data_IF_260925512862
#
_entry.id   IF_260925512862
#
_cell.length_a   1.000
_cell.length_b   1.000
_cell.length_c   1.000
_cell.angle_alpha   90.00
_cell.angle_beta   90.00
_cell.angle_gamma   90.00
#
_symmetry.space_group_name_H-M   'P 1'
#
loop_
_entity.id
_entity.type
_entity.pdbx_description
1 polymer ?
#
# COMPACT_ATOMS: atom_id res chain seq x y z
N UNK A 1 -22.25 -16.51 11.92
CA UNK A 1 -20.44 -15.74 11.08
C UNK A 1 -20.90 -14.67 10.45
N UNK A 2 -21.02 -13.77 10.87
CA UNK A 2 -20.88 -12.21 9.96
C UNK A 2 -20.05 -11.69 9.58
N UNK A 3 -20.05 -12.12 7.60
CA UNK A 3 -19.71 -11.73 7.08
C UNK A 3 -19.70 -10.00 7.03
N UNK A 4 -18.11 -9.18 7.97
CA UNK A 4 -18.27 -7.79 7.75
C UNK A 4 -17.99 -7.50 6.39
N UNK A 5 -18.43 -7.02 5.80
CA UNK A 5 -18.57 -6.15 4.50
C UNK A 5 -17.56 -4.58 5.06
N UNK A 6 -16.25 -4.99 4.64
CA UNK A 6 -15.92 -3.46 5.48
C UNK A 6 -15.52 -2.11 4.26
N UNK A 7 -16.22 -2.06 3.03
CA UNK A 7 -16.57 -0.92 2.38
C UNK A 7 -17.93 -0.37 3.03
N UNK A 8 -18.25 0.85 3.69
CA UNK A 8 -19.12 1.56 4.00
C UNK A 8 -20.57 1.66 3.05
N UNK A 9 -20.41 0.23 2.25
CA UNK A 9 -21.45 0.31 0.84
C UNK A 9 -21.94 1.21 0.20
N UNK A 10 -21.11 2.17 0.16
CA UNK A 10 -21.19 3.62 -0.66
C UNK A 10 -20.15 3.63 -1.97
N UNK A 11 -19.43 2.51 -2.48
CA UNK A 11 -18.83 2.39 -3.63
C UNK A 11 -19.12 1.23 -4.14
N UNK A 12 -20.03 1.22 -5.56
CA UNK A 12 -20.60 -0.04 -6.09
C UNK A 12 -19.05 -0.68 -6.98
N UNK A 13 -18.44 -1.57 -6.59
CA UNK A 13 -17.21 -1.62 -6.95
C UNK A 13 -17.85 -2.70 -8.62
N UNK A 14 -17.10 -3.00 -9.11
CA UNK A 14 -17.49 -3.97 -10.51
C UNK A 14 -16.53 -5.52 -9.76
N UNK A 15 -16.26 -5.09 -8.82
CA UNK A 15 -15.20 -6.71 -7.96
C UNK A 15 -15.49 -6.54 -6.75
N UNK A 16 -15.71 -7.55 -6.08
CA UNK A 16 -16.61 -8.00 -5.44
C UNK A 16 -14.88 -7.95 -4.33
N UNK A 17 -13.99 -8.98 -4.23
CA UNK A 17 -12.53 -9.18 -3.59
C UNK A 17 -11.99 -7.77 -3.19
N UNK A 18 -12.20 -6.58 -3.79
CA UNK A 18 -11.94 -5.13 -2.84
C UNK A 18 -12.25 -5.41 -1.57
N UNK A 19 -13.25 -5.62 -1.19
CA UNK A 19 -13.00 -5.81 0.67
C UNK A 19 -13.18 -7.15 0.90
N UNK A 20 -12.57 -8.08 0.22
CA UNK A 20 -12.21 -9.51 1.13
C UNK A 20 -10.98 -9.75 1.21
N UNK A 21 -10.00 -8.60 1.34
CA UNK A 21 -8.49 -8.67 1.76
C UNK A 21 -8.06 -8.02 2.76
N UNK A 22 -7.30 -9.13 3.72
CA UNK A 22 -7.52 -8.37 5.39
C UNK A 22 -7.47 -6.89 5.57
N UNK A 23 -7.68 -6.16 6.23
CA UNK A 23 -7.68 -5.09 6.35
C UNK A 23 -6.19 -4.59 7.53
N UNK A 24 -5.96 -3.48 7.55
CA UNK A 24 -5.08 -3.49 8.39
C UNK A 24 -5.50 -2.32 9.23
N UNK A 25 -5.39 -2.75 10.65
CA UNK A 25 -5.75 -1.94 11.80
C UNK A 25 -4.39 -1.27 12.56
N UNK A 26 -4.65 0.56 12.56
CA UNK A 26 -3.62 0.84 13.28
C UNK A 26 -3.98 1.73 13.94
N UNK A 27 -3.61 2.33 15.46
CA UNK A 27 -3.63 3.27 16.19
C UNK A 27 -3.46 4.27 15.85
N UNK A 28 -4.11 5.63 16.25
CA UNK A 28 -3.88 6.99 16.00
C UNK A 28 -3.82 8.02 17.18
N UNK A 29 -2.85 8.33 17.96
CA UNK A 29 -2.75 9.05 18.80
C UNK A 29 -3.17 10.26 19.31
N UNK A 30 -3.05 10.80 17.32
CA UNK A 30 -3.83 12.35 16.92
C UNK A 30 -5.19 12.39 17.07
N UNK A 31 -5.76 11.32 16.42
CA UNK A 31 -7.08 11.19 16.28
C UNK A 31 -7.74 11.07 17.35
N UNK A 32 -7.16 10.16 18.52
CA UNK A 32 -7.67 10.35 19.72
C UNK A 32 -7.29 12.13 20.39
N UNK A 33 -6.20 12.63 20.44
CA UNK A 33 -5.92 13.83 21.12
C UNK A 33 -6.97 14.39 20.89
N UNK A 34 -7.72 14.54 19.12
CA UNK A 34 -8.24 15.42 18.33
C UNK A 34 -9.50 15.06 19.01
N UNK A 35 -10.05 14.39 19.44
CA UNK A 35 -11.58 14.04 19.86
C UNK A 35 -12.06 13.43 18.06
N UNK A 36 -11.34 13.11 17.25
CA UNK A 36 -12.16 11.87 16.20
C UNK A 36 -11.94 10.82 16.66
N UNK A 37 -11.63 9.96 17.69
CA UNK A 37 -11.83 8.91 18.04
C UNK A 37 -11.69 8.22 19.36
N UNK A 38 -12.08 7.48 20.32
CA UNK A 38 -12.27 7.10 21.53
C UNK A 38 -10.82 6.49 21.43
N UNK A 39 -10.10 6.67 22.61
CA UNK A 39 -9.09 5.99 23.16
C UNK A 39 -9.50 4.33 23.47
N UNK A 40 -8.11 3.77 22.56
CA UNK A 40 -8.21 2.63 22.31
C UNK A 40 -9.10 2.09 20.83
N UNK A 41 -9.53 3.14 20.58
CA UNK A 41 -10.04 2.76 18.79
C UNK A 41 -9.20 2.70 17.69
N UNK A 42 -9.24 1.98 16.80
CA UNK A 42 -8.24 1.82 15.58
C UNK A 42 -9.02 2.12 14.45
N UNK A 43 -8.02 2.77 13.44
CA UNK A 43 -8.21 2.89 12.06
C UNK A 43 -8.05 1.39 11.88
N UNK A 44 -9.66 1.09 10.19
CA UNK A 44 -9.40 0.02 9.84
C UNK A 44 -9.17 0.51 8.76
N UNK A 45 -7.85 0.41 7.66
CA UNK A 45 -7.95 0.65 6.35
C UNK A 45 -7.62 -0.54 5.32
N UNK A 46 -8.74 -0.69 4.34
CA UNK A 46 -9.62 -1.90 3.55
C UNK A 46 -8.70 -1.50 2.23
N UNK A 47 -8.65 -2.28 1.75
CA UNK A 47 -8.08 -2.76 0.31
C UNK A 47 -8.83 -1.37 -0.92
N UNK A 48 -10.09 -1.55 -0.39
CA UNK A 48 -11.09 -0.24 -1.28
C UNK A 48 -10.98 0.69 -0.79
N UNK A 49 -10.17 1.22 0.32
CA UNK A 49 -9.87 2.64 0.89
C UNK A 49 -8.35 3.08 0.02
N UNK A 50 -7.90 2.22 -0.28
CA UNK A 50 -6.41 2.32 -1.32
C UNK A 50 -7.04 2.41 -2.96
N UNK A 51 -7.79 1.37 -3.34
CA UNK A 51 -8.55 1.68 -4.41
C UNK A 51 -8.81 3.17 -4.13
N UNK A 52 -10.15 4.05 -3.52
CA UNK A 52 -10.95 4.90 -2.99
C UNK A 52 -9.48 6.38 -3.83
N UNK A 53 -8.69 6.18 -2.67
CA UNK A 53 -7.80 7.16 -2.60
C UNK A 53 -6.88 6.73 -3.99
N UNK A 54 -6.60 5.78 -4.64
CA UNK A 54 -5.85 5.96 -6.11
C UNK A 54 -6.56 6.07 -7.29
N UNK A 55 -7.91 6.28 -6.53
CA UNK A 55 -8.90 6.00 -8.03
C UNK A 55 -9.39 4.65 -8.64
N UNK A 56 -8.30 3.59 -8.80
CA UNK A 56 -7.84 2.63 -9.45
C UNK A 56 -7.79 1.85 -8.32
N UNK A 57 -7.51 0.39 -8.99
CA UNK A 57 -7.45 -0.65 -8.63
C UNK A 57 -6.00 -0.93 -9.63
N UNK A 58 -4.88 -1.48 -9.38
CA UNK A 58 -3.72 -1.81 -9.97
C UNK A 58 -2.78 -2.80 -9.25
N UNK A 59 -1.92 -3.16 -10.37
CA UNK A 59 -1.23 -4.13 -9.07
C UNK A 59 0.10 -3.40 -8.78
N UNK A 60 0.17 -2.16 -8.51
CA UNK A 60 1.07 -0.73 -7.97
C UNK A 60 0.29 -0.96 -6.70
N UNK A 61 -1.12 -0.31 -6.82
CA UNK A 61 -1.94 -0.22 -5.33
C UNK A 61 -2.13 -1.76 -4.41
N UNK A 62 -2.04 -2.51 -5.18
CA UNK A 62 -2.31 -3.99 -4.47
C UNK A 62 -0.93 -4.26 -3.69
N UNK A 63 0.45 -3.80 -4.93
CA UNK A 63 1.52 -4.48 -3.87
C UNK A 63 1.68 -3.13 -2.79
N UNK A 64 1.46 -2.11 -2.67
CA UNK A 64 1.28 -0.96 -1.89
C UNK A 64 0.73 -1.10 -0.35
N UNK A 65 -0.39 -1.57 -0.71
CA UNK A 65 -1.45 -2.15 0.35
C UNK A 65 -0.53 -3.45 0.71
N UNK A 66 -0.24 -4.57 -0.01
CA UNK A 66 0.52 -5.46 0.58
C UNK A 66 1.57 -5.61 1.57
N UNK A 67 2.61 -4.83 0.68
CA UNK A 67 3.71 -4.16 1.28
C UNK A 67 3.70 -3.71 2.50
N UNK A 68 2.80 -2.66 2.58
CA UNK A 68 2.49 -1.99 4.12
C UNK A 68 1.93 -2.83 4.95
N UNK A 69 0.83 -4.11 4.41
CA UNK A 69 0.70 -4.56 5.66
C UNK A 69 1.91 -5.72 6.21
N UNK A 70 2.41 -6.48 5.09
CA UNK A 70 3.61 -7.38 5.78
C UNK A 70 4.44 -6.50 6.64
N UNK A 71 5.36 -5.74 6.11
CA UNK A 71 5.80 -5.02 6.87
C UNK A 71 5.18 -4.37 7.92
N UNK A 72 4.12 -3.56 8.35
CA UNK A 72 3.25 -3.75 10.02
C UNK A 72 3.44 -4.73 10.74
N UNK A 73 3.26 -6.01 9.97
CA UNK A 73 3.36 -6.98 11.08
C UNK A 73 4.10 -7.66 11.25
N UNK A 74 5.25 -7.42 10.17
CA UNK A 74 7.05 -7.61 10.79
C UNK A 74 7.51 -6.63 11.64
N UNK A 75 7.03 -5.19 11.93
CA UNK A 75 7.46 -4.93 12.61
C UNK A 75 7.37 -4.21 13.59
N UNK A 76 5.83 -4.54 14.67
CA UNK A 76 4.93 -4.90 15.74
C UNK A 76 4.89 -6.09 15.90
N UNK A 77 4.81 -7.19 15.59
CA UNK A 77 4.10 -8.56 15.78
C UNK A 77 3.07 -8.60 16.37
N UNK A 78 2.48 -8.72 17.30
CA UNK A 78 1.20 -8.90 18.43
C UNK A 78 1.22 -7.62 18.68
N UNK A 79 1.88 -6.41 18.93
CA UNK A 79 1.38 -5.15 19.00
C UNK A 79 0.35 -4.69 17.48
N UNK A 80 -0.26 -3.49 17.86
CA UNK A 80 -1.17 -2.67 17.04
C UNK A 80 0.13 -1.52 16.82
N UNK A 81 0.40 -1.58 15.19
CA UNK A 81 1.20 -0.69 14.64
C UNK A 81 0.31 0.81 15.36
N UNK A 82 1.39 2.21 15.27
CA UNK A 82 0.70 3.31 15.42
C UNK A 82 1.37 3.81 14.63
N UNK A 83 0.22 5.01 13.96
CA UNK A 83 0.37 6.18 12.82
C UNK A 83 1.45 6.97 13.42
N UNK A 84 1.92 7.39 12.56
CA UNK A 84 3.25 8.35 12.99
C UNK A 84 4.25 7.89 13.92
N UNK A 85 4.57 6.58 13.64
CA UNK A 85 5.76 5.71 14.87
C UNK A 85 6.62 5.14 14.17
N UNK A 86 6.23 5.21 12.50
CA UNK A 86 6.56 4.47 11.12
C UNK A 86 7.62 5.62 10.37
N UNK A 87 8.46 5.16 10.29
CA UNK A 87 9.43 6.29 8.71
C UNK A 87 9.53 4.80 8.39
N UNK A 88 9.72 5.53 6.66
CA UNK A 88 9.91 4.50 5.90
C UNK A 88 10.53 5.37 4.45
N UNK A 89 11.03 4.06 4.04
CA UNK A 89 12.74 4.85 3.08
C UNK A 89 12.17 4.05 1.85
N UNK A 90 11.93 4.45 0.89
CA UNK A 90 11.89 4.49 -0.46
C UNK A 90 13.37 4.46 -1.26
N UNK A 91 13.83 2.95 -1.75
CA UNK A 91 14.85 2.75 -2.82
C UNK A 91 14.62 3.38 -3.93
N UNK A 92 15.41 4.45 -4.54
CA UNK A 92 15.35 5.04 -5.52
C UNK A 92 14.53 6.40 -5.11
N UNK A 93 14.33 7.51 -6.50
CA UNK A 93 13.68 8.09 -6.38
C UNK A 93 12.15 8.23 -6.54
N UNK A 94 11.68 9.63 -6.33
CA UNK A 94 10.05 9.57 -6.41
C UNK A 94 9.22 8.65 -7.65
N UNK A 95 10.57 9.03 -8.73
CA UNK A 95 9.94 8.77 -10.58
C UNK A 95 10.37 7.55 -10.64
N UNK A 96 11.58 6.83 -9.26
CA UNK A 96 11.50 5.28 -10.15
C UNK A 96 10.12 4.32 -10.00
N UNK A 97 9.89 4.15 -11.04
CA UNK A 97 9.17 3.29 -11.95
C UNK A 97 7.69 3.78 -11.53
N UNK A 98 7.69 3.11 -9.89
CA UNK A 98 5.97 3.48 -9.41
C UNK A 98 6.11 3.91 -7.92
N UNK A 99 7.24 4.07 -7.62
CA UNK A 99 7.43 4.64 -6.47
C UNK A 99 6.64 6.18 -5.84
N UNK A 100 6.51 6.59 -5.99
CA UNK A 100 5.06 7.85 -6.55
C UNK A 100 4.07 7.31 -5.85
N UNK A 101 3.22 6.90 -7.16
CA UNK A 101 1.92 6.21 -6.74
C UNK A 101 1.71 5.39 -5.58
N UNK A 102 2.92 4.17 -5.26
CA UNK A 102 2.94 3.66 -4.48
C UNK A 102 3.13 4.16 -2.73
N UNK A 103 4.02 5.05 -2.86
CA UNK A 103 4.18 6.26 -1.04
C UNK A 103 3.19 6.84 -0.81
N UNK A 104 2.23 7.07 -1.97
CA UNK A 104 0.92 7.40 -1.31
C UNK A 104 0.11 6.54 -0.52
N UNK A 105 -0.15 5.15 -0.90
CA UNK A 105 -1.05 4.54 -0.29
C UNK A 105 -0.27 4.20 1.30
N UNK A 106 0.93 4.19 1.13
CA UNK A 106 2.18 4.01 2.31
C UNK A 106 1.79 5.21 3.04
N UNK A 107 1.38 6.19 2.41
CA UNK A 107 0.99 7.52 3.70
C UNK A 107 0.12 7.80 4.12
N UNK A 108 -1.17 7.30 3.06
CA UNK A 108 -2.40 7.18 3.59
C UNK A 108 -2.72 5.86 4.80
N UNK A 109 -2.22 4.55 4.87
CA UNK A 109 -2.03 3.57 6.30
C UNK A 109 -1.48 4.23 7.41
N UNK A 110 -0.32 4.72 7.04
CA UNK A 110 1.21 4.89 8.27
C UNK A 110 1.16 6.02 8.46
N UNK A 111 0.45 6.80 7.76
CA UNK A 111 0.76 8.30 8.40
C UNK A 111 2.55 9.17 8.13
N UNK A 112 3.35 7.83 7.56
CA UNK A 112 4.30 8.34 6.82
C UNK A 112 4.52 9.49 5.53
N UNK A 113 5.03 10.79 5.87
CA UNK A 113 4.89 11.24 4.60
C UNK A 113 6.29 12.50 4.68
N UNK A 114 6.88 12.57 3.35
CA UNK A 114 7.71 13.42 2.99
C UNK A 114 7.86 14.99 3.66
N UNK A 115 7.75 15.65 2.34
CA UNK A 115 7.71 17.57 3.14
C UNK A 115 6.29 17.74 3.02
N UNK A 116 5.32 17.04 2.76
CA UNK A 116 3.97 17.18 2.88
C UNK A 116 2.90 16.91 4.19
N UNK A 117 3.78 16.32 4.79
CA UNK A 117 2.92 15.43 6.20
C UNK A 117 3.33 16.88 7.57
N UNK A 118 2.03 16.41 8.35
CA UNK A 118 1.61 17.55 8.78
C UNK A 118 2.83 17.68 10.04
N UNK A 119 3.17 18.83 10.14
CA UNK A 119 4.85 19.55 11.56
C UNK A 119 4.01 18.57 12.72
N UNK A 120 2.98 18.42 12.99
CA UNK A 120 2.86 18.31 14.77
C UNK A 120 2.17 19.33 15.42
N UNK A 121 1.74 18.96 16.58
CA UNK A 121 1.02 20.45 17.56
C UNK A 121 2.10 20.49 18.39
N UNK A 122 1.68 22.20 18.72
CA UNK A 122 2.77 22.57 19.90
C UNK A 122 4.19 22.90 19.45
N UNK A 123 5.34 23.57 20.52
CA UNK A 123 6.53 23.86 19.67
C UNK A 123 7.52 22.59 19.60
N UNK A 124 6.78 21.37 20.33
CA UNK A 124 7.71 20.08 20.25
C UNK A 124 7.26 19.64 18.80
N UNK A 125 6.35 19.67 18.24
CA UNK A 125 6.08 18.89 16.78
C UNK A 125 4.83 17.74 16.97
N UNK A 126 4.38 17.93 18.45
CA UNK A 126 4.14 16.55 18.99
C UNK A 126 2.95 15.60 17.86
N UNK A 127 2.90 14.51 17.71
CA UNK A 127 2.06 13.87 16.30
C UNK A 127 2.36 14.11 14.92
N UNK A 128 3.87 14.38 15.13
CA UNK A 128 4.47 14.75 13.47
C UNK A 128 4.23 13.91 12.32
N UNK A 129 3.82 14.19 11.22
CA UNK A 129 4.23 13.17 9.96
C UNK A 129 4.61 13.50 9.31
N UNK A 130 5.78 14.76 8.87
CA UNK A 130 6.46 15.58 8.20
C UNK A 130 7.60 14.75 8.40
N UNK A 131 8.68 14.79 7.17
CA UNK A 131 9.87 13.93 7.42
C UNK A 131 10.19 12.35 8.24
N UNK A 132 8.97 11.57 7.62
CA UNK A 132 8.93 10.29 8.30
C UNK A 132 8.80 9.15 7.07
N UNK A 133 8.34 10.07 5.82
CA UNK A 133 8.88 9.23 4.18
C UNK A 133 10.29 9.99 3.60
N UNK A 134 11.09 8.75 2.73
CA UNK A 134 12.28 9.23 2.22
C UNK A 134 12.49 8.83 0.91
N UNK A 135 12.51 9.32 -0.49
CA UNK A 135 12.82 8.87 -1.56
C UNK A 135 14.41 8.83 -1.44
N UNK A 136 15.38 7.55 -0.91
CA UNK A 136 16.71 7.76 -1.47
C UNK A 136 17.22 7.26 -2.56
N UNK A 137 18.08 8.47 -3.43
CA UNK A 137 18.68 8.14 -4.78
C UNK A 137 19.53 7.13 -4.84
N UNK A 138 20.49 7.09 -3.53
CA UNK A 138 21.62 6.60 -3.65
C UNK A 138 21.48 4.90 -3.09
N UNK A 139 20.42 5.10 -2.96
CA UNK A 139 19.97 3.38 -2.73
C UNK A 139 18.94 2.87 -4.09
N UNK A 140 20.12 1.88 -4.79
CA UNK A 140 19.56 1.28 -6.26
C UNK A 140 18.89 0.24 -5.49
N UNK A 141 17.89 -0.11 -6.05
CA UNK A 141 17.08 -1.70 -5.84
C UNK A 141 17.14 -2.31 -7.20
N UNK A 142 17.12 -3.58 -7.18
CA UNK A 142 17.51 -4.77 -8.06
C UNK A 142 16.39 -4.06 -9.15
N UNK A 143 17.09 -3.77 -10.33
CA UNK A 143 16.23 -3.64 -11.49
C UNK A 143 15.26 -4.70 -11.94
N UNK A 144 14.73 -5.56 -11.30
CA UNK A 144 13.60 -6.31 -11.38
C UNK A 144 12.45 -6.14 -10.39
N UNK A 145 12.72 -5.18 -9.52
CA UNK A 145 11.89 -4.56 -7.85
C UNK A 145 10.78 -3.75 -8.95
N UNK A 146 9.85 -4.03 -8.80
CA UNK A 146 9.16 -2.91 -8.64
C UNK A 146 9.05 -1.64 -7.59
N UNK A 147 9.68 -1.79 -6.49
CA UNK A 147 9.40 -0.98 -5.28
C UNK A 147 10.33 -2.01 -4.37
N UNK A 148 11.25 -1.26 -3.80
CA UNK A 148 12.08 -1.50 -2.52
C UNK A 148 12.04 -0.84 -0.97
N UNK A 149 11.24 -1.07 0.33
CA UNK A 149 10.64 0.16 0.88
C UNK A 149 11.47 -0.46 2.60
N UNK A 150 11.80 0.52 3.06
CA UNK A 150 12.32 -0.04 4.26
C UNK A 150 11.52 0.93 5.50
N UNK A 151 10.58 -0.16 5.92
CA UNK A 151 9.98 0.63 6.99
C UNK A 151 10.73 0.46 8.68
N UNK A 152 10.85 1.71 9.24
CA UNK A 152 11.36 1.59 10.62
C UNK A 152 10.46 2.19 11.64
N UNK A 153 10.56 1.63 13.01
CA UNK A 153 9.55 1.75 13.99
C UNK A 153 10.45 2.99 14.95
N UNK A 154 10.14 4.03 15.09
CA UNK A 154 10.73 4.97 15.64
C UNK A 154 11.36 4.83 17.08
N UNK A 155 10.36 4.56 17.85
CA UNK A 155 10.64 4.24 19.20
C UNK A 155 11.77 2.67 19.49
N UNK A 156 11.73 1.68 18.90
CA UNK A 156 12.41 0.72 18.71
C UNK A 156 13.45 0.87 18.03
N UNK A 157 13.66 1.65 16.58
CA UNK A 157 15.17 1.15 15.53
C UNK A 157 14.20 0.09 14.75
N UNK A 158 13.72 -0.64 15.00
CA UNK A 158 13.20 -1.85 14.49
C UNK A 158 13.36 -1.76 13.10
N UNK A 159 13.86 -2.36 11.95
CA UNK A 159 13.80 -2.28 10.70
C UNK A 159 13.47 -3.34 9.80
N UNK A 160 12.53 -3.31 8.68
CA UNK A 160 12.11 -4.11 7.76
C UNK A 160 12.26 -3.85 6.46
N UNK A 161 12.68 -4.05 5.83
CA UNK A 161 13.18 -4.21 4.06
C UNK A 161 11.93 -5.15 3.63
N UNK A 162 11.16 -4.37 2.73
CA UNK A 162 10.01 -4.95 1.96
C UNK A 162 10.49 -4.26 0.29
N UNK A 163 10.81 -5.91 -0.31
CA UNK A 163 11.34 -5.64 -1.37
C UNK A 163 9.97 -6.33 -2.14
N UNK A 164 9.27 -5.28 -3.48
CA UNK A 164 7.86 -6.08 -4.35
C UNK A 164 8.37 -5.81 -5.92
N UNK A 165 8.27 -7.21 -5.91
CA UNK A 165 8.38 -7.38 -7.53
C UNK A 165 7.22 -7.40 -8.10
N UNK A 166 6.47 -7.37 -9.32
CA UNK A 166 5.31 -7.58 -10.42
C UNK A 166 5.36 -9.05 -10.95
N UNK A 167 6.90 -9.04 -11.47
CA UNK A 167 7.54 -9.94 -12.57
C UNK A 167 6.58 -11.49 -12.30
N UNK A 168 6.76 -12.17 -11.33
CA UNK A 168 5.89 -13.51 -10.66
C UNK A 168 5.05 -13.41 -10.79
N UNK A 169 4.04 -12.36 -11.15
CA UNK A 169 2.55 -12.97 -11.60
C UNK A 169 2.36 -12.59 -12.67
N UNK A 170 1.83 -13.89 -13.40
CA UNK A 170 1.54 -14.08 -14.86
C UNK A 170 0.82 -13.08 -15.36
N UNK A 171 1.38 -12.80 -16.57
CA UNK A 171 0.45 -11.85 -18.22
C UNK A 171 -0.36 -12.73 -18.74
N UNK A 172 -1.89 -12.95 -19.29
CA UNK A 172 -2.36 -13.54 -19.80
C UNK A 172 -1.69 -12.99 -21.19
N UNK A 173 -1.52 -14.13 -21.84
CA UNK A 173 -1.25 -13.47 -23.61
C UNK A 173 -2.46 -12.74 -24.27
N UNK A 174 -3.73 -13.25 -24.21
CA UNK A 174 -5.00 -12.17 -24.51
C UNK A 174 -5.00 -10.79 -23.90
N UNK A 175 -4.44 -10.82 -22.91
CA UNK A 175 -4.49 -9.37 -21.93
C UNK A 175 -3.43 -8.53 -22.75
N UNK A 176 -2.25 -9.21 -23.00
CA UNK A 176 -1.20 -7.96 -24.09
C UNK A 176 -1.84 -7.81 -25.07
N UNK A 177 -2.59 -8.73 -26.26
CA UNK A 177 -3.52 -8.23 -27.40
C UNK A 177 -4.55 -7.41 -27.22
N UNK A 178 -5.10 -6.96 -25.87
CA UNK A 178 -6.34 -6.41 -25.59
C UNK A 178 -5.60 -5.16 -25.06
N UNK A 179 -4.94 -4.72 -24.88
CA UNK A 179 -4.32 -3.86 -24.03
C UNK A 179 -4.04 -2.30 -25.05
N UNK A 180 -3.40 -2.83 -26.26
CA UNK A 180 -3.49 -1.19 -27.24
C UNK A 180 -4.75 -1.32 -28.18
N UNK A 181 -5.50 -1.58 -27.88
CA UNK A 181 -7.19 -1.76 -28.09
C UNK A 181 -8.14 -0.98 -27.27
N UNK A 182 -7.85 -1.16 -26.03
CA UNK A 182 -8.53 -0.49 -24.70
C UNK A 182 -7.50 1.02 -24.81
N UNK A 183 -6.26 0.60 -24.92
CA UNK A 183 -5.38 2.25 -24.46
C UNK A 183 -5.60 3.21 -25.70
N UNK A 184 -6.07 2.67 -26.72
CA UNK A 184 -6.38 2.98 -28.52
C UNK A 184 -8.24 3.70 -28.25
N UNK A 185 -8.97 3.15 -27.59
CA UNK A 185 -10.07 3.36 -27.60
C UNK A 185 -11.30 2.71 -28.80
N UNK A 186 -10.40 1.33 -29.12
CA UNK A 186 -11.03 1.14 -30.44
C UNK A 186 -11.23 -0.88 -29.88
N UNK A 187 -10.91 -1.28 -28.53
CA UNK A 187 -11.76 -2.19 -27.92
C UNK A 187 -13.35 -2.37 -27.80
N UNK A 188 -13.69 -3.18 -28.17
CA UNK A 188 -15.41 -3.55 -28.30
C UNK A 188 -15.26 -3.38 -26.54
N UNK A 189 -16.94 -3.91 -26.48
CA UNK A 189 -17.47 -3.44 -25.55
C UNK A 189 -17.09 -4.83 -24.25
N UNK A 190 -17.59 -6.03 -25.30
CA UNK A 190 -16.84 -7.72 -24.54
C UNK A 190 -14.92 -6.96 -24.15
N UNK A 191 -14.24 -6.67 -25.24
CA UNK A 191 -12.93 -6.64 -25.06
C UNK A 191 -12.01 -5.82 -24.50
N UNK A 192 -13.08 -4.39 -23.59
CA UNK A 192 -12.71 -3.56 -22.56
C UNK A 192 -12.74 -4.14 -21.26
N UNK A 193 -14.33 -4.84 -21.22
CA UNK A 193 -14.51 -5.92 -20.11
C UNK A 193 -13.80 -7.09 -19.81
N UNK A 194 -13.39 -8.05 -20.86
CA UNK A 194 -12.34 -8.38 -20.96
C UNK A 194 -11.02 -8.76 -20.35
N UNK A 195 -10.28 -7.30 -20.97
CA UNK A 195 -9.36 -7.02 -20.57
C UNK A 195 -9.12 -6.31 -18.89
N UNK A 196 -10.17 -5.84 -18.16
CA UNK A 196 -10.90 -5.42 -16.96
C UNK A 196 -10.78 -6.50 -16.29
N UNK A 197 -11.05 -7.66 -16.67
CA UNK A 197 -11.33 -9.14 -15.83
C UNK A 197 -10.00 -9.65 -15.41
N UNK A 198 -8.80 -9.70 -16.96
CA UNK A 198 -7.73 -10.29 -16.92
C UNK A 198 -6.90 -9.63 -16.11
N UNK A 199 -7.17 -7.80 -16.09
CA UNK A 199 -5.98 -7.14 -15.34
C UNK A 199 -6.37 -7.33 -13.32
N UNK A 200 -7.82 -7.42 -13.12
CA UNK A 200 -7.90 -7.41 -12.22
C UNK A 200 -7.97 -8.89 -11.08
N UNK A 201 -7.70 -9.91 -11.87
CA UNK A 201 -7.11 -11.29 -11.53
C UNK A 201 -5.75 -11.09 -11.07
N UNK A 202 -5.10 -10.31 -12.17
CA UNK A 202 -2.97 -9.75 -11.62
C UNK A 202 -3.30 -9.49 -10.41
N UNK A 203 -4.20 -8.44 -10.08
CA UNK A 203 -4.46 -7.67 -8.76
C UNK A 203 -4.86 -8.78 -7.34
N UNK A 204 -5.93 -9.86 -7.70
CA UNK A 204 -6.19 -10.39 -6.67
C UNK A 204 -4.71 -11.51 -6.43
N UNK A 205 -4.74 -12.11 -7.89
CA UNK A 205 -3.64 -12.51 -7.07
C UNK A 205 -2.18 -12.12 -6.04
N UNK A 206 -1.67 -10.82 -6.25
CA UNK A 206 -0.83 -10.22 -5.26
C UNK A 206 -1.79 -10.26 -3.90
N UNK A 207 -3.07 -9.64 -4.09
CA UNK A 207 -3.68 -9.66 -2.76
C UNK A 207 -3.89 -10.91 -1.85
N UNK A 208 -3.87 -11.79 -2.74
CA UNK A 208 -4.45 -13.37 -2.19
C UNK A 208 -3.44 -14.46 -1.76
N UNK A 209 -2.63 -14.82 -3.24
CA UNK A 209 -2.29 -15.87 -3.76
C UNK A 209 -0.71 -15.47 -4.43
N UNK A 210 -0.22 -14.03 -3.53
CA UNK A 210 1.23 -13.67 -4.82
C UNK A 210 2.32 -15.15 -4.64
N UNK A 211 2.61 -15.18 -5.74
CA UNK A 211 3.37 -16.34 -5.94
C UNK A 211 4.94 -15.74 -5.36
N UNK A 212 5.78 -17.09 -5.64
CA UNK A 212 7.44 -17.07 -4.68
C UNK A 212 7.99 -16.04 -5.41
N UNK A 213 8.71 -14.87 -4.54
CA UNK A 213 9.55 -13.86 -5.36
C UNK A 213 8.80 -12.74 -5.52
N UNK A 214 7.39 -12.58 -5.31
CA UNK A 214 6.45 -11.51 -5.41
C UNK A 214 6.55 -10.17 -4.13
N UNK A 215 7.06 -11.01 -2.81
CA UNK A 215 7.45 -10.24 -1.74
C UNK A 215 8.50 -11.07 -1.36
N UNK A 216 9.50 -10.06 -0.77
CA UNK A 216 10.90 -10.79 0.02
C UNK A 216 10.90 -9.61 1.14
N UNK A 217 10.90 -9.88 2.20
CA UNK A 217 11.11 -9.71 3.77
C UNK A 217 12.28 -10.07 4.39
N UNK A 218 12.99 -8.85 4.43
CA UNK A 218 14.04 -8.71 5.58
C UNK A 218 14.22 -7.82 6.78
N UNK A 219 14.27 -8.69 8.06
CA UNK A 219 14.64 -7.55 8.64
C UNK A 219 16.45 -7.13 8.65
N UNK A 220 16.48 -5.62 8.99
CA UNK A 220 18.01 -5.29 8.53
C UNK A 220 18.17 -5.24 10.65
N UNK A 221 19.50 -5.26 10.40
CA UNK A 221 20.31 -5.22 11.95
C UNK A 221 21.04 -4.01 11.39
N UNK A 222 21.16 -3.69 12.27
CA UNK A 222 22.09 -2.21 12.40
C UNK A 222 23.53 -2.54 12.35
#
# INVERSE_FOLDING_TARGET
MQRHVYAEGQTKYSKDFFDSAEPIRIKDPLAVALGAMDKGGVFVFTYADAVKFAGHSCPAVAGAYKSTQIALKALYGDEAPVRGNIKVTFKGSVDYKVNGPISQVVTLISGASSESGFKGLGPAGKYGRYNLMTFNKDLSPDPKTTCAMIFQRVDSGKKIEVTYSVDPVSVSERMDKLMPLVISGKASEEEAKEFGNLWQERVKTILFNPPEGTFIVKELKD
#
